data_IF_663729093685
#
_entry.id   IF_663729093685
#
_cell.length_a   1.000
_cell.length_b   1.000
_cell.length_c   1.000
_cell.angle_alpha   90.00
_cell.angle_beta   90.00
_cell.angle_gamma   90.00
#
_symmetry.space_group_name_H-M   'P 1'
#
loop_
_entity.id
_entity.type
_entity.pdbx_description
1 polymer ?
#
# COMPACT_ATOMS: atom_id res chain seq x y z
N UNK A 1 51.53 -25.02 -81.31
CA UNK A 1 50.66 -26.05 -79.97
C UNK A 1 50.59 -25.32 -78.77
N UNK A 2 51.01 -24.45 -77.90
CA UNK A 2 51.13 -24.67 -77.03
C UNK A 2 49.39 -23.74 -77.04
N UNK A 3 49.47 -22.56 -77.69
CA UNK A 3 48.55 -21.30 -78.21
C UNK A 3 46.64 -21.97 -78.29
N UNK A 4 46.82 -22.96 -78.98
CA UNK A 4 45.85 -23.78 -79.34
C UNK A 4 45.00 -24.51 -77.78
N UNK A 5 45.72 -25.30 -76.92
CA UNK A 5 46.12 -25.37 -75.62
C UNK A 5 45.83 -24.82 -75.06
N UNK A 6 45.91 -23.28 -74.67
CA UNK A 6 45.85 -22.63 -74.07
C UNK A 6 44.45 -22.37 -74.53
N UNK A 7 43.98 -21.25 -75.60
CA UNK A 7 42.91 -21.15 -75.94
C UNK A 7 41.04 -22.64 -75.50
N UNK A 8 41.77 -23.67 -75.68
CA UNK A 8 40.94 -24.52 -74.90
C UNK A 8 40.65 -24.98 -73.66
N UNK A 9 41.58 -24.36 -73.07
CA UNK A 9 41.30 -24.27 -71.43
C UNK A 9 40.57 -22.60 -71.16
N UNK A 10 40.53 -21.97 -71.47
CA UNK A 10 39.99 -20.59 -71.66
C UNK A 10 38.67 -20.69 -72.23
N UNK A 11 38.12 -21.97 -73.19
CA UNK A 11 36.84 -21.82 -73.56
C UNK A 11 36.36 -22.89 -72.53
N UNK A 12 36.33 -23.67 -71.88
CA UNK A 12 36.54 -24.86 -70.84
C UNK A 12 36.15 -24.10 -69.80
N UNK A 13 37.27 -23.16 -69.16
CA UNK A 13 37.09 -22.22 -67.69
C UNK A 13 36.50 -20.90 -67.55
N UNK A 14 36.77 -20.22 -68.78
CA UNK A 14 36.32 -18.84 -68.43
C UNK A 14 34.85 -18.69 -69.19
N UNK A 15 34.54 -19.51 -70.47
CA UNK A 15 33.02 -19.73 -71.14
C UNK A 15 32.61 -20.49 -70.77
N UNK A 16 32.44 -21.98 -70.89
CA UNK A 16 31.84 -23.15 -70.82
C UNK A 16 31.50 -23.89 -69.33
N UNK A 17 31.81 -23.18 -68.26
CA UNK A 17 31.91 -22.58 -67.09
C UNK A 17 31.25 -22.07 -66.22
N UNK A 18 31.25 -20.67 -66.73
CA UNK A 18 30.07 -19.69 -66.50
C UNK A 18 29.04 -20.04 -66.70
N UNK A 19 28.91 -19.99 -67.87
CA UNK A 19 27.49 -20.26 -68.96
C UNK A 19 26.86 -21.59 -67.94
N UNK A 20 27.66 -22.63 -67.89
CA UNK A 20 26.68 -23.62 -66.94
C UNK A 20 26.86 -23.23 -65.67
N UNK A 21 27.73 -22.94 -64.86
CA UNK A 21 27.06 -22.47 -63.28
C UNK A 21 25.96 -20.92 -63.46
N UNK A 22 26.84 -19.72 -63.78
CA UNK A 22 25.63 -18.29 -63.61
C UNK A 22 24.11 -18.77 -64.74
N UNK A 23 24.24 -19.87 -65.47
CA UNK A 23 22.53 -20.04 -66.07
C UNK A 23 21.92 -21.13 -65.11
N UNK A 24 22.62 -21.77 -63.81
CA UNK A 24 22.27 -22.24 -63.10
C UNK A 24 21.55 -21.54 -61.57
N UNK A 25 22.32 -20.56 -61.42
CA UNK A 25 21.81 -19.16 -60.74
C UNK A 25 20.48 -18.69 -61.24
N UNK A 26 20.67 -18.14 -62.32
CA UNK A 26 19.61 -17.44 -62.90
C UNK A 26 18.32 -18.32 -63.21
N UNK A 27 18.83 -19.31 -63.61
CA UNK A 27 17.46 -20.46 -63.40
C UNK A 27 16.69 -20.88 -62.40
N UNK A 28 17.96 -20.67 -61.36
CA UNK A 28 17.08 -21.19 -60.02
C UNK A 28 16.47 -19.91 -59.55
N UNK A 29 17.32 -18.60 -59.39
CA UNK A 29 16.23 -17.35 -59.31
C UNK A 29 15.51 -16.63 -60.31
N UNK A 30 15.28 -17.05 -61.72
CA UNK A 30 13.93 -17.12 -62.68
C UNK A 30 12.77 -18.16 -61.87
N UNK A 31 13.38 -19.52 -61.60
CA UNK A 31 12.34 -20.71 -61.52
C UNK A 31 11.74 -20.35 -59.91
N UNK A 32 12.37 -19.69 -58.83
CA UNK A 32 11.94 -19.50 -57.57
C UNK A 32 11.06 -17.86 -57.56
N UNK A 33 11.46 -17.21 -58.16
CA UNK A 33 10.37 -16.18 -58.61
C UNK A 33 9.27 -16.22 -58.24
N UNK A 34 8.57 -17.29 -59.41
CA UNK A 34 7.62 -17.51 -59.92
C UNK A 34 6.87 -18.61 -59.11
N UNK A 35 7.64 -19.68 -58.34
CA UNK A 35 7.39 -21.42 -58.05
C UNK A 35 6.75 -20.88 -57.20
N UNK A 36 6.05 -19.77 -56.07
CA UNK A 36 5.03 -20.28 -55.15
C UNK A 36 3.86 -19.94 -55.18
N UNK A 37 4.10 -18.81 -56.69
CA UNK A 37 2.74 -18.87 -57.23
C UNK A 37 2.15 -19.71 -58.41
N UNK A 38 3.17 -20.60 -59.04
CA UNK A 38 2.94 -20.99 -60.20
C UNK A 38 2.87 -22.32 -59.40
N UNK A 39 3.09 -22.84 -58.29
CA UNK A 39 2.71 -23.88 -57.27
C UNK A 39 1.65 -23.97 -56.60
N UNK A 40 0.41 -23.08 -56.37
CA UNK A 40 -0.25 -22.56 -55.94
C UNK A 40 -1.65 -22.21 -56.81
N UNK A 41 -1.29 -21.29 -57.97
CA UNK A 41 -2.48 -20.76 -59.12
C UNK A 41 -2.49 -21.56 -59.82
N UNK A 42 -3.33 -21.64 -60.64
CA UNK A 42 -4.31 -23.12 -61.55
C UNK A 42 -3.57 -21.25 -63.18
N UNK A 43 -4.18 -20.72 -62.49
CA UNK A 43 -4.25 -19.38 -63.73
C UNK A 43 -3.75 -18.07 -63.14
N UNK A 44 -3.33 -17.30 -64.35
CA UNK A 44 -2.48 -16.16 -64.18
C UNK A 44 -2.78 -15.33 -63.22
N UNK A 45 -4.26 -14.83 -62.90
CA UNK A 45 -4.81 -13.88 -62.35
C UNK A 45 -4.90 -15.06 -60.36
N UNK A 46 -4.23 -16.20 -60.46
CA UNK A 46 -4.39 -17.06 -59.36
C UNK A 46 -5.87 -16.94 -58.72
N UNK A 47 -6.97 -16.65 -59.38
CA UNK A 47 -8.20 -16.99 -59.09
C UNK A 47 -9.02 -18.86 -58.75
N UNK A 48 -8.30 -19.38 -60.14
CA UNK A 48 -8.46 -21.04 -59.36
C UNK A 48 -6.99 -21.97 -58.58
N UNK A 49 -6.55 -22.49 -57.58
CA UNK A 49 -6.10 -22.99 -57.05
C UNK A 49 -5.57 -24.47 -57.70
N UNK A 50 -3.99 -24.33 -58.13
CA UNK A 50 -3.77 -25.68 -58.31
C UNK A 50 -4.13 -27.00 -57.54
N UNK A 51 -4.93 -27.73 -57.68
CA UNK A 51 -5.38 -28.90 -56.86
C UNK A 51 -4.71 -29.83 -55.67
N UNK A 52 -3.81 -30.17 -56.15
CA UNK A 52 -2.57 -30.15 -55.14
C UNK A 52 -1.84 -29.69 -54.20
N UNK A 53 -2.04 -28.22 -54.58
CA UNK A 53 -2.30 -26.93 -53.78
C UNK A 53 -3.39 -26.94 -52.50
N UNK A 54 -4.51 -27.37 -53.24
CA UNK A 54 -5.53 -26.89 -52.79
C UNK A 54 -6.61 -28.02 -51.81
N UNK A 55 -5.69 -28.99 -52.01
CA UNK A 55 -5.99 -30.19 -51.27
C UNK A 55 -5.08 -30.75 -50.79
N UNK A 56 -4.62 -31.05 -49.28
CA UNK A 56 -3.40 -31.96 -48.79
C UNK A 56 -3.89 -32.65 -47.69
N UNK A 57 -3.34 -34.12 -47.90
CA UNK A 57 -3.80 -35.37 -47.21
C UNK A 57 -2.26 -35.33 -46.42
N UNK A 58 -2.34 -35.28 -44.90
CA UNK A 58 -1.02 -35.67 -44.34
C UNK A 58 -1.48 -36.61 -43.00
N UNK A 59 -0.84 -37.91 -42.12
CA UNK A 59 -1.38 -38.70 -40.83
C UNK A 59 -0.02 -37.50 -39.82
N UNK A 60 -0.97 -37.50 -38.96
CA UNK A 60 -0.44 -37.12 -37.44
C UNK A 60 -0.89 -37.56 -36.71
N UNK A 61 -0.08 -38.47 -35.53
CA UNK A 61 -0.31 -38.95 -34.02
C UNK A 61 0.08 -38.35 -33.12
N UNK A 62 -0.79 -38.37 -32.27
CA UNK A 62 -0.99 -37.32 -30.70
C UNK A 62 -0.77 -38.58 -29.50
N UNK A 63 0.13 -37.93 -28.24
CA UNK A 63 0.16 -38.64 -27.33
C UNK A 63 -0.33 -37.44 -26.42
N UNK A 64 -1.29 -38.24 -25.53
CA UNK A 64 -1.70 -37.87 -24.23
C UNK A 64 -1.05 -38.19 -23.27
N UNK A 65 -1.07 -37.71 -21.66
CA UNK A 65 -0.21 -37.88 -20.66
C UNK A 65 -1.61 -38.24 -19.63
N UNK A 66 -2.14 -39.21 -19.19
CA UNK A 66 -2.84 -39.58 -18.73
C UNK A 66 -2.72 -39.59 -17.41
N UNK A 67 -2.91 -38.82 -16.13
CA UNK A 67 -2.88 -38.97 -14.40
C UNK A 67 -3.55 -40.30 -14.41
N UNK A 68 -2.53 -41.01 -13.41
CA UNK A 68 -2.97 -42.48 -13.03
C UNK A 68 -3.14 -42.39 -11.45
N UNK A 69 -3.02 -41.82 -10.56
CA UNK A 69 -3.16 -41.63 -9.28
C UNK A 69 -4.08 -40.11 -9.05
N UNK A 70 -5.14 -40.13 -9.41
CA UNK A 70 -5.78 -38.62 -9.82
C UNK A 70 -6.29 -38.78 -7.80
N UNK A 71 -6.15 -39.82 -7.64
CA UNK A 71 -7.44 -39.75 -6.02
C UNK A 71 -6.41 -38.80 -4.72
N UNK A 72 -5.09 -39.45 -5.11
CA UNK A 72 -4.12 -39.39 -4.36
C UNK A 72 -3.58 -37.21 -4.53
N UNK A 73 -3.44 -37.51 -5.59
CA UNK A 73 -3.39 -35.82 -6.38
C UNK A 73 -4.62 -35.11 -5.65
N UNK A 74 -5.87 -34.99 -5.80
CA UNK A 74 -7.19 -34.21 -5.27
C UNK A 74 -7.20 -34.49 -3.85
N UNK A 75 -6.67 -35.99 -2.80
CA UNK A 75 -7.13 -35.91 -1.68
C UNK A 75 -5.88 -35.03 -0.81
N UNK A 76 -4.77 -35.44 -1.32
CA UNK A 76 -3.73 -35.17 -0.54
C UNK A 76 -2.38 -34.89 -1.09
N UNK A 77 -2.82 -33.76 -2.52
CA UNK A 77 -1.92 -32.81 -3.11
C UNK A 77 -0.64 -33.46 -3.27
N UNK A 78 -0.29 -34.66 -3.79
CA UNK A 78 0.73 -35.87 -3.74
C UNK A 78 1.53 -35.05 -5.26
N UNK A 79 2.03 -35.16 -5.71
CA UNK A 79 2.62 -35.04 -7.13
C UNK A 79 1.38 -35.90 -7.87
N UNK A 80 1.08 -35.44 -9.15
CA UNK A 80 1.03 -36.10 -10.25
C UNK A 80 2.30 -37.26 -10.83
N UNK A 81 1.56 -38.65 -11.12
CA UNK A 81 2.17 -39.30 -12.23
C UNK A 81 1.04 -39.70 -13.35
N UNK A 82 2.25 -39.85 -14.46
CA UNK A 82 2.04 -39.97 -16.13
C UNK A 82 2.21 -40.88 -16.52
N UNK A 83 1.14 -41.67 -17.43
CA UNK A 83 1.45 -42.75 -18.17
C UNK A 83 0.88 -41.96 -19.69
N UNK A 84 1.90 -42.36 -20.55
CA UNK A 84 2.18 -41.80 -21.91
C UNK A 84 0.64 -42.98 -22.62
N UNK A 85 -0.15 -42.14 -23.07
CA UNK A 85 -1.46 -42.93 -23.96
C UNK A 85 -1.12 -42.37 -25.52
N UNK A 86 -1.04 -43.17 -26.00
CA UNK A 86 -1.01 -43.11 -27.89
C UNK A 86 0.38 -44.09 -28.92
N UNK A 87 0.17 -44.14 -30.11
CA UNK A 87 -0.27 -42.86 -30.68
C UNK A 87 -1.62 -43.38 -31.35
N UNK A 88 -2.01 -41.60 -30.98
CA UNK A 88 -3.76 -41.54 -31.95
C UNK A 88 -3.28 -40.57 -33.40
N UNK A 89 -3.52 -41.59 -33.93
CA UNK A 89 -3.58 -41.29 -35.45
C UNK A 89 -4.72 -40.49 -36.41
N UNK A 90 -4.23 -39.35 -36.50
CA UNK A 90 -5.42 -38.51 -37.61
C UNK A 90 -4.85 -38.33 -39.23
N UNK A 91 -5.62 -38.75 -39.67
CA UNK A 91 -5.95 -38.49 -41.34
C UNK A 91 -6.28 -36.81 -41.09
N UNK A 92 -5.36 -36.03 -41.68
CA UNK A 92 -5.79 -34.33 -41.83
C UNK A 92 -6.11 -34.00 -43.27
N UNK A 93 -7.08 -33.90 -43.52
CA UNK A 93 -7.22 -32.98 -44.57
C UNK A 93 -7.26 -31.68 -44.96
N UNK A 94 -5.86 -31.26 -45.67
CA UNK A 94 -5.81 -29.20 -45.27
C UNK A 94 -6.97 -28.99 -47.10
N UNK A 95 -7.83 -28.05 -46.59
CA UNK A 95 -8.31 -27.56 -47.76
C UNK A 95 -8.01 -26.23 -47.94
N UNK A 96 -7.79 -25.61 -49.12
CA UNK A 96 -7.00 -24.31 -49.02
C UNK A 96 -8.09 -23.73 -50.04
N UNK A 97 -8.54 -22.23 -49.64
CA UNK A 97 -8.90 -21.64 -51.00
C UNK A 97 -8.88 -20.11 -51.02
N UNK A 98 -8.37 -19.89 -52.08
CA UNK A 98 -7.83 -18.89 -52.16
C UNK A 98 -8.78 -17.49 -52.29
N UNK A 99 -8.39 -16.73 -51.88
CA UNK A 99 -8.91 -15.32 -51.19
C UNK A 99 -8.78 -13.67 -51.96
N UNK A 100 -7.34 -13.76 -52.15
CA UNK A 100 -7.31 -12.54 -53.04
C UNK A 100 -5.58 -12.60 -53.31
N UNK A 101 -5.13 -12.42 -54.97
CA UNK A 101 -3.91 -12.29 -55.05
C UNK A 101 -3.53 -10.64 -55.40
N UNK A 102 -2.60 -10.30 -54.60
CA UNK A 102 -2.17 -8.94 -54.62
C UNK A 102 -0.90 -9.04 -55.72
N UNK A 103 -0.95 -8.74 -57.40
CA UNK A 103 0.41 -9.14 -58.09
C UNK A 103 1.13 -8.20 -57.77
N UNK A 104 0.68 -6.90 -57.80
CA UNK A 104 1.96 -5.52 -57.55
C UNK A 104 2.77 -5.74 -55.95
N UNK A 105 2.04 -6.18 -54.70
CA UNK A 105 2.84 -6.61 -53.90
C UNK A 105 3.51 -8.04 -53.74
N UNK A 106 2.81 -8.97 -55.07
CA UNK A 106 3.10 -10.28 -54.75
C UNK A 106 2.71 -10.89 -53.63
N UNK A 107 1.47 -10.97 -52.76
CA UNK A 107 0.88 -11.23 -51.85
C UNK A 107 -0.39 -12.10 -52.44
N UNK A 108 -0.26 -13.67 -51.68
CA UNK A 108 -1.50 -14.29 -51.87
C UNK A 108 -1.90 -14.68 -50.59
N UNK A 109 -3.42 -14.43 -50.02
CA UNK A 109 -4.32 -14.32 -49.13
C UNK A 109 -5.54 -15.86 -49.83
N UNK A 110 -5.26 -16.63 -48.41
CA UNK A 110 -5.84 -17.93 -48.83
C UNK A 110 -6.85 -18.19 -47.53
N UNK A 111 -7.55 -19.02 -47.37
CA UNK A 111 -8.54 -19.89 -46.01
C UNK A 111 -7.41 -21.60 -45.69
N UNK A 112 -7.40 -20.97 -44.77
CA UNK A 112 -6.49 -22.93 -44.68
C UNK A 112 -7.69 -23.71 -43.97
N UNK A 113 -8.93 -24.47 -44.70
CA UNK A 113 -9.67 -25.72 -43.72
C UNK A 113 -8.72 -27.08 -42.80
N UNK A 114 -8.59 -27.04 -42.10
CA UNK A 114 -8.39 -28.91 -41.51
C UNK A 114 -8.98 -29.41 -40.66
N UNK A 115 -9.72 -30.49 -41.48
CA UNK A 115 -10.46 -31.65 -40.86
C UNK A 115 -9.33 -33.19 -40.44
N UNK A 116 -9.44 -33.17 -39.52
CA UNK A 116 -9.34 -34.36 -38.96
C UNK A 116 -9.72 -35.57 -38.45
N UNK A 117 -9.93 -36.47 -39.08
CA UNK A 117 -10.48 -37.79 -39.03
C UNK A 117 -9.59 -39.08 -38.20
N UNK A 118 -10.25 -39.71 -37.59
CA UNK A 118 -9.30 -40.70 -37.16
C UNK A 118 -8.90 -41.65 -37.97
N UNK A 119 -8.05 -42.09 -37.93
CA UNK A 119 -7.04 -42.77 -38.89
C UNK A 119 -7.28 -44.13 -38.68
N UNK A 120 -7.31 -45.30 -39.34
CA UNK A 120 -8.34 -46.27 -39.27
C UNK A 120 -7.28 -47.20 -38.71
N UNK A 121 -6.05 -47.12 -38.86
CA UNK A 121 -4.99 -47.71 -38.63
C UNK A 121 -3.87 -46.76 -37.11
N UNK A 122 -5.16 -46.29 -36.56
CA UNK A 122 -4.56 -45.86 -35.37
C UNK A 122 -4.56 -46.58 -34.28
N UNK A 123 -3.23 -46.91 -34.10
CA UNK A 123 -2.96 -48.17 -32.64
C UNK A 123 -3.72 -48.06 -31.29
N UNK A 124 -3.98 -46.91 -31.03
CA UNK A 124 -5.02 -45.72 -30.05
C UNK A 124 -6.16 -45.62 -30.39
N UNK A 125 -7.89 -46.19 -30.00
CA UNK A 125 -8.72 -45.83 -30.92
C UNK A 125 -8.94 -44.51 -30.03
N UNK A 126 -9.41 -43.49 -30.83
CA UNK A 126 -10.06 -41.89 -31.04
C UNK A 126 -10.58 -41.86 -29.23
N UNK A 127 -11.23 -42.62 -29.73
CA UNK A 127 -12.57 -42.39 -28.13
C UNK A 127 -11.93 -43.29 -26.84
N UNK A 128 -10.57 -43.32 -26.78
CA UNK A 128 -9.48 -43.47 -25.74
C UNK A 128 -9.78 -42.58 -24.64
N UNK A 129 -10.26 -42.72 -23.60
CA UNK A 129 -10.24 -41.59 -22.36
C UNK A 129 -9.13 -41.56 -21.33
N UNK A 130 -8.74 -40.32 -20.90
CA UNK A 130 -7.67 -39.67 -20.75
C UNK A 130 -8.07 -39.18 -19.53
N UNK A 131 -7.42 -39.08 -18.35
CA UNK A 131 -7.16 -38.54 -17.09
C UNK A 131 -6.75 -37.00 -17.44
N UNK A 132 -7.00 -36.27 -17.16
CA UNK A 132 -5.96 -34.61 -17.29
C UNK A 132 -6.81 -33.25 -16.76
N UNK A 133 -5.75 -32.29 -16.84
CA UNK A 133 -6.28 -31.12 -15.74
C UNK A 133 -7.64 -30.70 -16.84
N UNK A 134 -8.79 -30.41 -15.81
CA UNK A 134 -10.19 -29.31 -16.42
C UNK A 134 -9.48 -28.18 -16.48
N UNK A 135 -8.99 -28.02 -18.11
CA UNK A 135 -8.65 -26.54 -18.31
C UNK A 135 -9.38 -25.49 -18.84
N UNK A 136 -11.42 -25.69 -18.83
CA UNK A 136 -11.92 -25.07 -18.82
C UNK A 136 -12.05 -24.55 -16.97
N UNK A 137 -12.16 -25.20 -16.66
CA UNK A 137 -12.73 -24.85 -14.95
C UNK A 137 -11.38 -24.02 -14.55
N UNK A 138 -10.46 -24.11 -14.83
CA UNK A 138 -8.65 -23.70 -14.37
C UNK A 138 -9.15 -21.89 -14.27
N UNK A 139 -9.63 -22.01 -15.69
CA UNK A 139 -9.72 -20.56 -15.95
C UNK A 139 -10.62 -20.01 -15.70
N UNK A 140 -11.89 -19.97 -14.97
CA UNK A 140 -12.85 -19.64 -14.81
C UNK A 140 -12.79 -19.66 -12.82
N UNK A 141 -11.80 -20.24 -12.24
CA UNK A 141 -11.07 -19.94 -10.90
C UNK A 141 -10.23 -19.48 -10.77
N UNK A 142 -9.24 -18.51 -12.36
CA UNK A 142 -8.68 -17.50 -11.82
C UNK A 142 -9.23 -15.81 -12.41
N UNK A 143 -10.39 -16.21 -13.45
CA UNK A 143 -11.56 -15.14 -13.40
C UNK A 143 -12.52 -14.46 -12.03
N UNK A 144 -12.59 -15.66 -10.82
CA UNK A 144 -13.05 -15.68 -10.14
C UNK A 144 -12.27 -15.05 -9.09
N UNK A 145 -10.95 -15.59 -9.08
CA UNK A 145 -9.77 -14.89 -8.05
C UNK A 145 -9.56 -13.51 -8.02
N UNK A 146 -9.62 -13.10 -9.38
CA UNK A 146 -9.47 -11.85 -9.90
C UNK A 146 -10.65 -10.81 -9.12
N UNK A 147 -11.68 -11.12 -8.98
CA UNK A 147 -12.77 -10.33 -8.12
C UNK A 147 -12.85 -10.88 -6.64
N UNK A 148 -12.01 -11.61 -6.40
CA UNK A 148 -12.25 -11.82 -4.86
C UNK A 148 -11.16 -11.06 -4.61
N UNK A 149 -9.80 -10.52 -5.07
CA UNK A 149 -8.61 -10.32 -4.62
C UNK A 149 -9.00 -8.50 -4.53
N UNK A 150 -9.86 -7.72 -5.84
CA UNK A 150 -10.14 -7.06 -5.78
C UNK A 150 -10.99 -6.23 -4.53
N UNK A 151 -12.27 -7.76 -4.15
CA UNK A 151 -12.61 -7.07 -2.61
C UNK A 151 -12.12 -6.89 -2.01
N UNK A 152 -11.15 -7.91 -1.65
CA UNK A 152 -10.30 -8.17 -0.28
C UNK A 152 -9.16 -6.17 -0.34
N UNK A 153 -8.44 -6.32 -1.48
CA UNK A 153 -8.03 -5.02 -1.34
C UNK A 153 -8.77 -3.79 -1.17
N UNK A 154 -10.08 -3.99 -1.86
CA UNK A 154 -11.14 -2.39 -1.71
C UNK A 154 -11.31 -2.19 0.04
N UNK A 155 -11.93 -3.84 0.32
CA UNK A 155 -12.34 -3.40 2.39
C UNK A 155 -10.93 -3.69 2.99
N UNK A 156 -9.41 -3.78 2.30
CA UNK A 156 -8.75 -3.29 2.95
C UNK A 156 -8.12 -1.87 2.90
N UNK A 157 -8.17 -1.31 1.89
CA UNK A 157 -8.46 0.48 1.55
C UNK A 157 -9.17 0.76 2.17
N UNK A 158 -10.70 0.36 2.16
CA UNK A 158 -11.41 1.20 3.72
C UNK A 158 -11.24 0.81 4.71
N UNK A 159 -10.88 -0.32 5.62
CA UNK A 159 -10.15 -0.54 6.66
C UNK A 159 -8.53 0.49 6.89
N UNK A 160 -8.12 0.52 6.01
CA UNK A 160 -7.43 1.55 6.11
C UNK A 160 -7.23 3.03 6.74
N UNK A 161 -8.41 3.48 5.88
CA UNK A 161 -8.96 4.92 5.99
C UNK A 161 -9.59 4.92 6.95
N UNK A 162 -11.14 4.07 7.14
CA UNK A 162 -10.83 4.29 8.68
C UNK A 162 -10.32 4.15 9.53
N UNK A 163 -9.16 3.36 9.64
CA UNK A 163 -8.29 3.65 10.57
C UNK A 163 -7.21 4.77 10.82
N UNK A 164 -7.12 5.25 9.36
CA UNK A 164 -6.70 6.77 9.56
C UNK A 164 -7.30 8.05 10.04
N UNK A 165 -8.48 8.05 9.59
CA UNK A 165 -9.47 9.07 10.10
C UNK A 165 -9.92 9.05 11.54
N UNK A 166 -9.85 7.62 12.26
CA UNK A 166 -10.08 7.67 13.88
C UNK A 166 -8.27 8.10 14.53
N UNK A 167 -7.19 7.72 13.54
CA UNK A 167 -5.89 8.25 14.08
C UNK A 167 -6.14 9.73 13.64
N UNK A 168 -6.82 10.38 12.99
CA UNK A 168 -6.53 11.81 12.76
C UNK A 168 -7.26 12.57 13.70
N UNK A 169 -8.46 12.01 14.30
CA UNK A 169 -9.50 12.57 15.14
C UNK A 169 -9.10 12.75 16.53
N UNK A 170 -7.92 11.27 16.92
CA UNK A 170 -7.47 10.84 18.07
C UNK A 170 -6.63 11.76 18.08
N UNK A 171 -5.53 11.82 17.37
CA UNK A 171 -4.12 12.11 17.70
C UNK A 171 -3.80 13.37 16.58
N UNK A 172 -3.66 13.28 15.87
CA UNK A 172 -3.08 13.99 14.89
C UNK A 172 -3.91 16.19 14.57
N UNK A 173 -5.25 15.74 14.51
CA UNK A 173 -5.89 16.87 14.61
C UNK A 173 -5.69 17.60 16.46
N UNK A 174 -5.88 16.86 17.16
CA UNK A 174 -5.20 16.98 18.41
C UNK A 174 -3.97 17.51 18.71
N UNK A 175 -3.05 16.87 18.08
CA UNK A 175 -1.74 17.62 17.97
C UNK A 175 -1.73 18.76 17.36
N UNK A 176 -2.08 18.86 16.30
CA UNK A 176 -2.10 20.21 15.37
C UNK A 176 -2.26 21.34 16.18
N UNK A 177 -3.91 21.33 16.64
CA UNK A 177 -4.48 22.25 17.35
C UNK A 177 -3.59 22.80 18.95
N UNK A 178 -3.00 21.99 19.50
CA UNK A 178 -2.13 21.61 20.35
C UNK A 178 -1.09 22.87 20.62
N UNK A 179 0.00 22.30 19.15
CA UNK A 179 1.05 22.82 18.94
C UNK A 179 0.57 23.93 18.10
N UNK A 180 -0.52 24.32 18.14
CA UNK A 180 -0.76 25.81 17.61
C UNK A 180 -1.56 26.87 18.89
N UNK A 181 -1.63 25.84 19.43
CA UNK A 181 -2.05 27.06 20.88
C UNK A 181 -0.79 27.10 21.47
N UNK A 182 0.21 25.95 21.80
CA UNK A 182 1.55 26.31 22.28
C UNK A 182 2.38 27.68 21.50
N UNK A 183 2.20 27.82 20.13
CA UNK A 183 3.06 28.00 19.44
C UNK A 183 2.91 29.95 19.29
N UNK A 184 1.12 30.26 19.80
CA UNK A 184 0.60 31.40 20.30
C UNK A 184 1.02 31.66 21.80
N UNK A 185 1.26 30.96 22.85
CA UNK A 185 1.95 30.94 23.90
C UNK A 185 3.05 31.49 23.57
N UNK A 186 4.05 30.31 22.77
CA UNK A 186 5.25 30.89 22.64
C UNK A 186 5.96 32.09 22.36
N UNK A 187 4.93 32.40 20.72
CA UNK A 187 5.23 33.55 20.19
C UNK A 187 4.77 35.00 21.07
N UNK A 188 3.88 34.45 21.61
CA UNK A 188 3.44 36.00 22.63
C UNK A 188 4.12 36.16 24.07
N UNK A 189 4.89 35.00 24.69
CA UNK A 189 5.69 35.17 25.42
C UNK A 189 6.92 35.86 25.52
N UNK A 190 7.33 34.86 24.16
CA UNK A 190 8.83 35.43 24.06
C UNK A 190 8.71 37.05 23.35
N UNK A 191 7.86 37.85 22.52
CA UNK A 191 7.52 39.33 22.26
C UNK A 191 7.65 40.05 23.29
N UNK A 192 6.86 39.28 24.67
CA UNK A 192 6.59 40.24 25.58
C UNK A 192 8.23 40.27 25.99
N UNK A 193 8.67 39.23 26.44
CA UNK A 193 10.23 39.10 27.24
C UNK A 193 11.11 40.04 26.72
N UNK A 194 11.02 39.81 25.12
CA UNK A 194 12.37 40.49 24.09
C UNK A 194 11.88 41.89 24.74
N UNK A 195 10.50 42.19 24.28
CA UNK A 195 10.22 43.79 24.60
C UNK A 195 10.60 44.58 26.18
N UNK A 196 10.68 42.83 27.13
CA UNK A 196 11.26 43.43 28.67
C UNK A 196 12.59 43.71 28.67
N UNK A 197 13.27 44.02 27.48
CA UNK A 197 14.80 43.55 27.43
C UNK A 197 15.62 42.11 27.96
N UNK A 198 14.57 40.91 28.11
CA UNK A 198 15.21 39.54 28.19
C UNK A 198 15.27 38.94 26.75
N UNK A 199 15.70 37.83 27.10
CA UNK A 199 16.16 36.79 25.77
C UNK A 199 14.54 35.46 25.68
N UNK A 200 14.69 35.17 24.34
CA UNK A 200 14.11 33.98 23.94
C UNK A 200 14.29 32.85 24.99
N UNK A 201 15.79 32.38 25.07
CA UNK A 201 15.51 31.09 26.45
C UNK A 201 15.35 31.56 27.90
N UNK A 202 15.53 32.86 28.28
CA UNK A 202 14.49 33.49 29.00
C UNK A 202 13.06 33.02 29.23
N UNK A 203 12.21 33.27 27.80
CA UNK A 203 11.10 33.36 27.76
C UNK A 203 10.37 31.89 27.73
N UNK A 204 11.34 31.10 26.89
CA UNK A 204 11.29 29.62 26.82
C UNK A 204 11.18 28.89 28.25
N UNK A 205 12.04 29.13 28.67
CA UNK A 205 12.42 28.67 30.07
C UNK A 205 11.08 28.98 31.30
N UNK A 206 10.39 30.48 31.20
CA UNK A 206 9.51 30.96 31.90
C UNK A 206 8.35 29.71 31.71
N UNK A 207 7.83 29.63 30.21
CA UNK A 207 6.90 28.85 29.54
C UNK A 207 7.44 27.53 31.02
N UNK A 208 8.45 26.63 30.34
CA UNK A 208 8.30 25.77 31.15
C UNK A 208 8.37 25.42 32.56
N UNK A 209 8.99 26.71 33.33
CA UNK A 209 8.74 26.75 34.52
C UNK A 209 7.08 27.08 35.02
N UNK A 210 6.57 27.67 34.21
CA UNK A 210 5.29 27.71 34.65
C UNK A 210 4.38 26.69 34.57
N UNK A 211 4.48 26.00 33.73
CA UNK A 211 4.36 24.63 33.98
C UNK A 211 4.25 23.62 34.73
N UNK A 212 5.15 23.99 35.64
CA UNK A 212 5.36 23.72 37.19
C UNK A 212 5.01 24.24 38.18
N UNK A 213 5.38 25.85 38.55
CA UNK A 213 5.17 26.59 39.58
C UNK A 213 3.90 27.52 39.77
N UNK A 214 2.99 27.42 38.34
CA UNK A 214 1.92 28.35 38.52
C UNK A 214 1.07 27.59 39.71
N UNK A 215 0.73 29.04 40.72
CA UNK A 215 -0.24 28.13 41.88
C UNK A 215 -1.84 27.66 41.32
N UNK A 216 -2.25 28.34 40.49
CA UNK A 216 -3.16 27.90 40.21
C UNK A 216 -3.22 26.38 39.07
N UNK A 217 -2.84 26.49 38.33
CA UNK A 217 -2.86 25.55 36.82
C UNK A 217 -1.44 24.85 36.77
N UNK A 218 0.11 25.14 37.58
CA UNK A 218 0.74 24.00 37.41
C UNK A 218 1.03 22.88 38.00
N UNK A 219 1.68 21.93 37.97
CA UNK A 219 1.53 20.57 38.19
C UNK A 219 1.71 20.50 39.90
N UNK A 220 2.67 21.40 40.02
CA UNK A 220 2.92 21.39 41.94
C UNK A 220 1.42 21.88 42.65
N UNK A 221 0.68 22.24 41.73
CA UNK A 221 -0.39 22.71 42.61
C UNK A 221 -1.23 21.84 42.26
N UNK A 222 -1.63 21.13 41.01
CA UNK A 222 -2.69 19.80 40.72
C UNK A 222 -1.97 18.91 41.62
N UNK A 223 -0.87 18.55 41.66
CA UNK A 223 -0.51 17.31 42.46
C UNK A 223 -0.69 17.76 44.03
N UNK A 224 -1.05 19.31 44.61
CA UNK A 224 -1.62 18.95 45.83
C UNK A 224 -3.22 18.90 45.89
N UNK A 225 -3.83 19.61 44.61
CA UNK A 225 -5.21 19.58 44.42
C UNK A 225 -5.86 17.75 44.72
N UNK A 226 -5.31 17.03 43.78
CA UNK A 226 -5.64 16.16 43.62
C UNK A 226 -5.29 15.16 44.98
N UNK A 227 -4.76 15.91 45.80
CA UNK A 227 -3.88 14.88 47.27
C UNK A 227 -3.19 13.71 46.50
N UNK A 228 -2.24 14.15 45.39
CA UNK A 228 -1.10 12.48 45.07
C UNK A 228 -0.33 12.54 46.15
N UNK A 229 -0.23 12.90 46.59
CA UNK A 229 0.70 12.59 48.33
C UNK A 229 0.95 11.45 49.32
N UNK A 230 -0.89 11.37 49.19
CA UNK A 230 -1.24 10.38 49.85
C UNK A 230 -1.27 10.80 51.59
N UNK A 231 -0.43 11.99 51.57
CA UNK A 231 0.17 11.98 53.17
C UNK A 231 -0.85 12.51 53.75
N UNK A 232 -2.50 13.24 53.06
CA UNK A 232 -3.17 14.41 53.72
C UNK A 232 -4.46 13.97 55.10
N UNK A 233 -3.52 12.09 55.57
CA UNK A 233 -4.01 11.71 56.73
C UNK A 233 -2.89 10.60 57.33
N UNK A 234 -1.67 11.25 57.37
CA UNK A 234 -0.89 10.60 58.09
C UNK A 234 0.20 11.93 58.82
N UNK A 235 -0.03 11.76 60.15
CA UNK A 235 1.13 12.58 60.93
C UNK A 235 1.75 13.06 60.36
N UNK A 236 3.16 13.77 60.89
CA UNK A 236 1.81 15.60 61.22
C UNK A 236 1.25 16.07 59.63
N UNK A 237 0.83 15.76 58.79
CA UNK A 237 0.36 16.20 57.36
C UNK A 237 -1.42 15.99 57.70
N UNK A 238 -1.62 15.43 58.57
CA UNK A 238 -3.22 15.65 58.51
C UNK A 238 -3.88 16.52 58.45
N UNK A 239 -4.68 16.53 57.48
CA UNK A 239 -5.89 17.74 56.89
C UNK A 239 -4.96 18.73 55.51
N UNK A 240 -3.34 18.11 55.51
CA UNK A 240 -2.42 19.17 54.33
C UNK A 240 -2.78 18.27 53.10
N UNK A 241 -2.72 19.03 52.31
CA UNK A 241 -2.81 18.73 50.78
C UNK A 241 -1.32 19.36 50.23
N UNK A 242 -0.19 18.60 50.28
CA UNK A 242 1.45 18.83 49.71
C UNK A 242 1.21 18.57 48.54
N UNK A 243 2.68 19.73 48.49
CA UNK A 243 2.64 19.95 46.86
C UNK A 243 3.89 18.79 46.52
N UNK A 244 4.04 18.55 45.33
CA UNK A 244 5.13 17.83 45.14
C UNK A 244 6.25 17.97 45.21
N UNK A 245 6.63 19.13 45.63
CA UNK A 245 8.28 19.72 45.72
C UNK A 245 8.25 19.36 47.24
N UNK A 246 7.08 19.74 48.09
CA UNK A 246 7.16 19.25 49.69
C UNK A 246 7.16 17.82 49.87
N UNK A 247 6.28 17.04 49.03
CA UNK A 247 6.20 15.59 49.50
C UNK A 247 7.37 14.72 49.06
N UNK A 248 8.10 14.85 47.80
CA UNK A 248 9.41 14.49 47.46
C UNK A 248 10.80 15.07 48.42
N UNK A 249 10.16 15.58 49.07
CA UNK A 249 11.61 16.69 49.70
C UNK A 249 12.56 17.30 48.79
N UNK A 250 11.80 18.20 48.11
CA UNK A 250 12.92 19.45 47.38
C UNK A 250 13.07 18.99 46.03
N UNK A 251 12.57 17.88 45.27
CA UNK A 251 11.89 18.22 43.51
C UNK A 251 11.03 19.38 43.25
N UNK A 252 12.13 20.31 42.55
CA UNK A 252 11.41 21.56 41.43
C UNK A 252 11.90 21.44 40.26
N UNK A 253 10.99 22.12 39.14
CA UNK A 253 11.40 21.95 38.03
C UNK A 253 12.04 23.93 37.84
N UNK A 254 13.19 23.59 37.25
CA UNK A 254 14.49 24.51 36.96
C UNK A 254 14.81 24.91 35.73
N UNK A 255 14.09 25.61 34.60
CA UNK A 255 14.18 25.32 33.63
C UNK A 255 15.26 26.71 32.81
N UNK A 256 16.15 26.46 32.65
CA UNK A 256 17.12 27.73 31.65
C UNK A 256 17.52 28.14 30.47
N UNK A 257 16.69 27.20 29.67
CA UNK A 257 16.55 27.50 28.52
C UNK A 257 15.86 26.07 27.92
N UNK A 258 14.88 26.43 27.02
CA UNK A 258 13.84 25.58 26.09
C UNK A 258 13.70 25.77 24.93
N UNK A 259 14.68 26.73 23.73
CA UNK A 259 14.36 26.79 22.54
C UNK A 259 14.87 25.61 21.64
N UNK A 260 15.35 24.63 22.17
CA UNK A 260 15.76 23.85 21.22
C UNK A 260 14.40 22.74 21.67
N UNK A 261 13.93 22.58 22.48
CA UNK A 261 12.66 22.24 22.75
C UNK A 261 11.29 21.71 21.90
N UNK A 262 11.07 23.37 22.15
CA UNK A 262 10.32 24.38 21.22
C UNK A 262 10.42 24.18 19.81
N UNK A 263 11.48 24.49 19.15
CA UNK A 263 12.02 24.61 17.75
C UNK A 263 12.54 23.89 16.75
N UNK A 264 13.31 23.56 18.05
CA UNK A 264 14.42 22.07 16.94
C UNK A 264 14.69 21.37 17.14
N UNK A 265 13.72 20.48 18.73
CA UNK A 265 13.90 18.67 19.00
C UNK A 265 13.74 17.97 17.72
N UNK A 266 15.05 16.99 17.63
CA UNK A 266 14.98 16.08 16.41
C UNK A 266 14.73 14.83 17.12
N UNK A 267 14.29 13.62 16.57
CA UNK A 267 14.29 12.16 16.90
C UNK A 267 15.61 11.88 16.88
N UNK A 268 16.38 10.91 17.68
CA UNK A 268 17.58 10.65 17.75
C UNK A 268 17.68 9.55 16.37
N UNK A 269 18.61 9.74 15.29
CA UNK A 269 18.86 8.49 14.32
C UNK A 269 17.86 8.89 13.37
N UNK A 270 16.65 9.12 13.15
CA UNK A 270 15.80 9.62 12.02
C UNK A 270 16.18 10.97 11.61
N UNK A 271 16.13 11.80 12.43
CA UNK A 271 16.19 13.25 12.10
C UNK A 271 14.94 14.05 12.09
N UNK A 272 13.87 13.55 12.37
CA UNK A 272 12.68 13.90 11.99
C UNK A 272 12.46 15.10 13.18
N UNK A 273 11.67 16.21 12.64
CA UNK A 273 11.30 16.66 13.64
C UNK A 273 10.31 16.51 14.91
N UNK A 274 10.54 16.95 15.98
CA UNK A 274 9.92 16.69 17.00
C UNK A 274 9.70 17.42 17.64
N UNK A 275 10.44 18.72 17.07
CA UNK A 275 9.45 20.22 18.27
C UNK A 275 8.83 20.75 18.72
N UNK A 276 8.77 20.80 20.03
CA UNK A 276 6.70 21.49 20.63
C UNK A 276 6.01 22.02 19.71
N UNK A 277 6.55 22.83 19.15
CA UNK A 277 5.67 23.40 18.63
C UNK A 277 4.92 22.84 16.94
N UNK A 278 5.85 22.03 16.82
CA UNK A 278 5.13 21.01 15.73
C UNK A 278 3.88 20.56 16.00
N UNK A 279 3.80 19.91 14.81
CA UNK A 279 2.05 18.89 15.36
C UNK A 279 2.53 17.56 15.59
N UNK A 280 3.34 17.08 14.92
CA UNK A 280 4.11 15.72 15.32
C UNK A 280 4.89 15.60 16.49
N UNK A 281 5.51 17.02 16.69
CA UNK A 281 6.02 16.69 18.02
C UNK A 281 5.86 17.05 19.17
N UNK A 282 4.35 17.87 19.32
CA UNK A 282 3.77 17.62 20.43
C UNK A 282 2.52 16.40 21.01
N UNK A 283 2.75 15.55 19.39
CA UNK A 283 1.92 14.68 19.96
C UNK A 283 2.93 13.11 20.34
N UNK A 284 3.79 13.17 19.83
CA UNK A 284 5.22 12.31 20.14
C UNK A 284 5.43 12.42 21.53
N UNK A 285 5.68 14.06 22.01
CA UNK A 285 6.32 14.07 23.51
C UNK A 285 5.34 13.62 24.41
N UNK A 286 3.87 13.87 23.97
CA UNK A 286 2.63 13.54 24.89
C UNK A 286 2.42 12.02 24.96
N UNK A 287 2.24 11.31 23.77
CA UNK A 287 2.25 9.69 23.67
C UNK A 287 3.50 9.15 24.37
N UNK A 288 4.86 9.94 24.58
CA UNK A 288 5.97 9.00 25.42
C UNK A 288 5.59 9.38 26.83
N UNK A 289 4.80 10.57 27.12
CA UNK A 289 4.92 10.58 28.50
C UNK A 289 3.49 9.72 29.21
N UNK A 290 2.40 9.25 28.13
CA UNK A 290 1.58 8.46 28.95
C UNK A 290 2.15 7.20 28.62
N UNK A 291 2.92 6.69 27.62
CA UNK A 291 3.41 4.99 27.20
C UNK A 291 4.71 5.18 28.23
N UNK A 292 5.29 6.10 29.15
CA UNK A 292 6.70 5.93 29.88
C UNK A 292 6.25 6.70 31.13
N UNK A 293 5.51 6.28 32.25
CA UNK A 293 5.48 7.17 32.84
C UNK A 293 6.49 7.92 33.69
N UNK A 294 6.88 8.90 34.89
CA UNK A 294 8.15 9.70 35.08
C UNK A 294 8.47 9.10 35.95
N UNK A 295 10.08 8.51 35.57
CA UNK A 295 11.26 7.41 36.47
C UNK A 295 12.33 8.27 36.40
N UNK A 296 13.30 7.96 36.75
CA UNK A 296 14.82 8.27 36.33
C UNK A 296 14.72 8.34 35.54
N UNK A 297 14.81 7.39 34.88
CA UNK A 297 15.27 6.36 33.59
C UNK A 297 14.86 7.23 32.32
N UNK A 298 13.31 6.94 32.26
CA UNK A 298 12.54 7.76 31.17
C UNK A 298 12.35 9.34 31.27
N UNK A 299 12.43 9.72 32.67
CA UNK A 299 12.81 11.10 32.52
C UNK A 299 14.28 11.41 31.76
N UNK A 300 15.35 10.96 32.15
CA UNK A 300 16.54 11.37 31.19
C UNK A 300 16.56 10.85 29.44
N UNK A 301 15.89 10.14 29.71
CA UNK A 301 15.51 9.12 28.32
C UNK A 301 15.15 10.52 27.62
N UNK A 302 13.50 11.44 27.84
CA UNK A 302 13.05 12.20 27.11
C UNK A 302 13.72 13.42 27.35
N UNK A 303 14.17 13.73 28.54
CA UNK A 303 15.37 14.99 28.65
C UNK A 303 16.30 14.73 27.69
N UNK A 304 17.13 13.92 27.36
CA UNK A 304 17.84 13.93 26.11
C UNK A 304 17.62 14.04 24.79
N UNK A 305 16.03 13.87 24.49
CA UNK A 305 15.82 14.10 23.00
C UNK A 305 15.29 15.73 23.24
N UNK A 306 14.95 16.41 24.16
CA UNK A 306 14.10 17.42 23.84
C UNK A 306 14.97 18.21 24.65
N UNK A 307 16.28 18.12 25.22
CA UNK A 307 17.75 19.00 26.08
C UNK A 307 16.94 20.17 27.28
N UNK A 308 16.36 19.31 28.22
CA UNK A 308 15.62 19.67 29.35
C UNK A 308 16.37 19.32 30.69
N UNK A 309 17.43 18.34 30.87
CA UNK A 309 18.00 17.63 31.64
C UNK A 309 18.12 18.70 32.45
N UNK A 310 17.68 18.55 34.11
CA UNK A 310 18.54 19.17 35.54
C UNK A 310 19.65 18.86 35.82
N UNK A 311 20.21 20.11 36.99
CA UNK A 311 21.53 20.08 36.85
C UNK A 311 21.61 18.88 37.84
N UNK A 312 20.63 17.88 38.70
CA UNK A 312 20.97 16.72 39.12
C UNK A 312 19.49 15.81 39.11
N UNK A 313 19.62 14.78 39.52
CA UNK A 313 18.12 13.58 39.18
C UNK A 313 17.16 14.39 39.64
N UNK A 314 16.60 14.72 40.52
CA UNK A 314 15.66 15.29 41.17
C UNK A 314 14.83 16.59 40.64
N UNK A 315 15.82 17.27 39.58
CA UNK A 315 15.51 18.68 38.77
C UNK A 315 14.84 17.82 37.84
N UNK A 316 15.61 16.78 37.06
CA UNK A 316 15.55 16.35 35.90
C UNK A 316 13.99 15.79 36.02
N UNK A 317 13.36 14.90 37.27
CA UNK A 317 12.07 14.47 37.54
C UNK A 317 11.25 15.83 37.54
N UNK A 318 11.68 16.44 37.85
CA UNK A 318 10.92 17.62 38.39
C UNK A 318 10.38 18.64 36.86
N UNK A 319 11.11 18.86 36.26
CA UNK A 319 11.25 19.22 34.92
C UNK A 319 10.55 18.16 33.58
N UNK A 320 10.27 16.79 33.97
CA UNK A 320 9.82 16.33 33.43
C UNK A 320 8.34 15.94 33.39
N UNK A 321 7.99 15.99 34.49
CA UNK A 321 6.93 16.19 35.30
C UNK A 321 6.21 17.68 34.50
N UNK A 322 7.32 18.38 34.56
CA UNK A 322 6.34 20.06 34.44
C UNK A 322 6.25 19.52 32.71
N UNK A 323 6.46 19.23 31.89
CA UNK A 323 6.89 18.89 30.52
C UNK A 323 5.57 17.97 29.99
N UNK A 324 5.88 16.91 30.63
CA UNK A 324 4.29 15.92 30.56
C UNK A 324 3.11 16.37 31.04
N UNK A 325 3.12 17.62 32.23
CA UNK A 325 1.87 17.65 32.75
C UNK A 325 1.67 19.04 31.76
N UNK A 326 2.63 20.35 31.38
CA UNK A 326 1.99 21.27 30.56
C UNK A 326 2.00 21.10 28.86
N UNK A 327 2.97 20.16 28.22
CA UNK A 327 3.33 19.76 26.80
C UNK A 327 1.85 18.74 26.92
N UNK A 328 2.18 17.58 27.53
CA UNK A 328 1.13 16.05 27.48
C UNK A 328 -0.33 16.60 27.96
N UNK A 329 -0.15 17.12 29.12
CA UNK A 329 -1.63 17.55 29.76
C UNK A 329 -2.67 18.82 28.66
N UNK A 330 -1.86 19.29 28.00
CA UNK A 330 -2.18 20.52 26.56
C UNK A 330 -2.78 19.58 25.83
N UNK A 331 -1.86 18.74 24.96
CA UNK A 331 -2.63 17.73 23.96
C UNK A 331 -3.44 17.02 24.32
N UNK A 332 -3.80 15.99 25.90
CA UNK A 332 -4.89 15.11 26.24
C UNK A 332 -6.04 15.97 26.60
N UNK A 333 -6.03 16.72 27.40
CA UNK A 333 -6.93 17.11 28.59
C UNK A 333 -7.71 18.63 28.29
N UNK A 334 -6.83 18.98 26.66
CA UNK A 334 -7.07 20.33 26.39
C UNK A 334 -7.94 19.94 24.73
N UNK A 335 -7.30 19.02 24.03
CA UNK A 335 -7.84 18.89 22.70
C UNK A 335 -7.42 17.27 22.58
N UNK A 336 -8.18 16.62 23.73
CA UNK A 336 -8.16 15.06 23.79
C UNK A 336 -7.48 14.12 23.15
N UNK A 337 -6.49 14.98 22.69
CA UNK A 337 -5.58 13.86 22.33
C UNK A 337 -5.27 12.38 23.08
N UNK A 338 -5.19 11.37 22.15
CA UNK A 338 -4.69 10.07 22.78
C UNK A 338 -6.04 9.12 23.75
N UNK A 339 -7.25 10.51 23.44
CA UNK A 339 -8.43 9.62 24.18
C UNK A 339 -9.27 9.01 23.00
N UNK A 340 -9.26 7.47 23.15
CA UNK A 340 -9.70 6.54 22.56
C UNK A 340 -11.51 6.01 22.85
N UNK A 341 -11.85 6.49 24.27
CA UNK A 341 -13.40 6.33 24.57
C UNK A 341 -14.33 7.27 24.13
N UNK A 342 -13.90 8.71 23.57
CA UNK A 342 -14.26 10.29 23.35
C UNK A 342 -15.87 10.08 22.54
N UNK A 343 -16.08 9.06 22.39
CA UNK A 343 -17.11 8.77 21.39
C UNK A 343 -18.14 8.30 22.52
N UNK A 344 -17.77 7.58 23.51
CA UNK A 344 -18.62 6.78 24.39
C UNK A 344 -18.90 7.72 25.07
N UNK A 345 -18.46 9.04 25.74
CA UNK A 345 -18.77 10.31 26.59
C UNK A 345 -20.12 10.81 26.85
N UNK A 346 -21.02 10.33 27.65
CA UNK A 346 -21.62 10.82 27.83
C UNK A 346 -22.45 12.04 29.20
N UNK A 347 -20.93 12.02 29.18
CA UNK A 347 -20.82 13.02 30.48
C UNK A 347 -20.48 14.63 30.22
N UNK A 348 -20.06 14.93 28.85
CA UNK A 348 -19.57 16.06 27.81
C UNK A 348 -18.43 16.44 28.58
N UNK A 349 -17.26 15.84 28.62
CA UNK A 349 -16.07 15.81 29.44
C UNK A 349 -15.13 15.68 29.03
N UNK A 350 -15.15 14.98 27.58
CA UNK A 350 -14.30 14.55 26.64
C UNK A 350 -14.12 15.81 25.75
N UNK A 351 -13.25 15.70 24.44
CA UNK A 351 -13.18 16.76 23.30
C UNK A 351 -14.59 15.64 22.28
N UNK A 352 -15.19 16.60 22.14
CA UNK A 352 -16.59 15.79 21.32
C UNK A 352 -16.11 16.11 19.76
N UNK A 353 -16.48 15.64 18.56
CA UNK A 353 -16.79 14.91 17.17
C UNK A 353 -16.88 16.37 16.73
N UNK A 354 -17.64 17.26 17.16
CA UNK A 354 -17.50 18.31 16.20
C UNK A 354 -16.29 19.54 16.71
N UNK A 355 -15.48 19.49 17.66
CA UNK A 355 -14.63 19.75 17.81
C UNK A 355 -12.98 19.54 17.12
N UNK A 356 -13.51 18.07 17.40
CA UNK A 356 -12.40 17.36 16.72
C UNK A 356 -11.88 17.51 15.30
N UNK A 357 -13.21 17.64 14.36
CA UNK A 357 -14.00 17.97 13.20
C UNK A 357 -13.38 19.45 12.89
N UNK A 358 -13.26 20.13 14.02
CA UNK A 358 -12.91 21.65 13.93
C UNK A 358 -11.56 21.83 13.76
N UNK A 359 -10.72 20.86 14.29
CA UNK A 359 -9.25 21.08 14.18
C UNK A 359 -8.41 20.46 12.93
N UNK A 360 -9.65 19.77 11.81
CA UNK A 360 -9.39 19.45 10.54
C UNK A 360 -9.85 21.01 9.53
N UNK A 361 -10.43 21.88 10.50
CA UNK A 361 -11.44 22.60 9.69
C UNK A 361 -12.66 22.57 8.97
N UNK A 362 -13.13 20.84 9.33
CA UNK A 362 -14.88 21.05 9.15
C UNK A 362 -15.59 21.67 10.62
N UNK A 363 -16.21 22.41 9.82
CA UNK A 363 -17.24 23.20 11.27
C UNK A 363 -18.75 22.45 11.29
N UNK A 364 -19.30 22.12 11.76
CA UNK A 364 -20.74 21.25 11.93
C UNK A 364 -21.41 21.34 13.40
N UNK A 365 -22.40 21.01 13.89
CA UNK A 365 -22.75 20.87 15.02
C UNK A 365 -22.66 19.12 15.40
N UNK A 366 -22.40 18.88 17.03
CA UNK A 366 -21.71 17.67 17.18
C UNK A 366 -22.62 16.54 16.86
N UNK A 367 -24.21 16.56 17.14
CA UNK A 367 -25.27 15.69 17.05
C UNK A 367 -24.41 15.23 14.65
N UNK A 368 -25.12 16.37 13.93
CA UNK A 368 -24.63 16.39 12.74
C UNK A 368 -22.88 15.21 12.58
N UNK A 369 -21.90 15.59 13.40
CA UNK A 369 -20.71 15.14 13.54
C UNK A 369 -20.38 13.69 13.96
N UNK A 370 -21.48 13.05 14.92
CA UNK A 370 -22.07 12.05 15.37
C UNK A 370 -22.22 10.78 14.25
N UNK A 371 -23.57 11.59 13.79
CA UNK A 371 -24.04 11.11 12.72
C UNK A 371 -23.47 10.14 10.97
N UNK A 372 -22.44 11.32 11.09
CA UNK A 372 -21.56 11.12 9.91
C UNK A 372 -20.31 10.08 10.53
N UNK A 373 -19.88 10.44 11.37
CA UNK A 373 -19.06 9.18 11.67
C UNK A 373 -19.03 7.81 12.19
N UNK A 374 -20.67 7.96 12.86
CA UNK A 374 -20.66 6.62 13.81
C UNK A 374 -22.08 6.39 13.28
N UNK A 375 -22.71 6.25 12.06
CA UNK A 375 -24.28 6.14 11.37
C UNK A 375 -25.16 7.10 13.05
N UNK A 376 -26.52 6.42 12.52
CA UNK A 376 -27.81 6.45 13.21
C UNK A 376 -27.95 5.01 14.41
N UNK A 377 -26.80 4.46 14.18
CA UNK A 377 -26.95 2.89 14.80
C UNK A 377 -28.31 2.30 14.05
N UNK A 378 -28.56 2.25 12.95
CA UNK A 378 -29.54 1.71 12.05
C UNK A 378 -28.67 0.08 11.81
N UNK A 379 -29.29 -1.00 11.01
CA UNK A 379 -28.66 -2.26 10.10
C UNK A 379 -27.56 -1.74 9.02
N UNK A 380 -27.30 -0.43 8.71
CA UNK A 380 -26.65 -0.49 7.49
C UNK A 380 -25.44 0.67 8.13
N UNK A 381 -24.48 -0.09 8.06
CA UNK A 381 -23.60 0.56 7.61
C UNK A 381 -22.98 2.07 7.16
N UNK A 382 -23.10 2.64 7.45
CA UNK A 382 -22.58 4.62 6.78
C UNK A 382 -22.24 5.70 7.16
N UNK A 383 -21.62 5.39 8.59
CA UNK A 383 -21.08 6.42 9.22
C UNK A 383 -19.68 5.98 8.95
N UNK A 384 -18.64 7.06 8.37
CA UNK A 384 -17.35 6.74 7.93
C UNK A 384 -16.18 6.03 9.10
N UNK A 385 -16.68 5.96 10.35
CA UNK A 385 -15.95 5.34 11.37
C UNK A 385 -16.48 3.78 11.43
N UNK A 386 -18.16 3.57 10.75
CA UNK A 386 -18.25 2.88 11.45
C UNK A 386 -18.36 1.32 10.74
N UNK A 387 -17.89 -0.06 11.29
CA UNK A 387 -17.57 -1.09 11.36
C UNK A 387 -19.10 -2.01 11.49
N UNK A 388 -19.17 -3.33 10.49
CA UNK A 388 -20.03 -4.03 11.59
C UNK A 388 -19.09 -5.15 12.21
N UNK A 389 -20.05 -5.51 13.24
CA UNK A 389 -19.65 -6.45 13.95
C UNK A 389 -18.44 -7.80 13.35
N UNK A 390 -18.78 -8.42 12.62
CA UNK A 390 -17.44 -8.99 11.52
C UNK A 390 -16.37 -8.60 11.45
N UNK A 391 -16.37 -7.21 11.30
CA UNK A 391 -15.05 -6.53 11.00
C UNK A 391 -14.88 -6.40 9.62
N UNK A 392 -15.48 -6.78 8.80
CA UNK A 392 -15.63 -7.09 7.10
C UNK A 392 -16.37 -5.80 6.22
N UNK A 393 -17.33 -5.12 7.07
CA UNK A 393 -17.58 -4.35 6.52
C UNK A 393 -17.48 -2.77 6.70
N UNK A 394 -17.07 -1.67 5.93
CA UNK A 394 -16.83 -0.38 6.98
C UNK A 394 -17.69 0.59 5.59
N UNK A 395 -18.22 1.24 7.08
CA UNK A 395 -18.80 2.32 6.63
C UNK A 395 -18.49 3.86 5.12
N UNK A 396 -17.11 3.46 5.99
CA UNK A 396 -16.18 4.81 4.58
C UNK A 396 -16.67 4.22 3.46
N UNK A 397 -16.65 3.31 3.22
CA UNK A 397 -16.88 2.35 2.01
C UNK A 397 -18.47 2.78 0.45
N UNK A 398 -19.72 2.57 2.14
CA UNK A 398 -21.17 2.69 1.91
C UNK A 398 -20.94 4.69 1.70
N UNK A 399 -20.37 5.91 2.22
CA UNK A 399 -20.47 6.67 2.45
C UNK A 399 -19.75 7.44 1.45
N UNK A 400 -18.37 6.67 0.54
CA UNK A 400 -18.25 7.14 -0.23
C UNK A 400 -18.59 7.05 -1.92
N UNK A 401 -19.83 5.95 -1.54
CA UNK A 401 -20.69 5.07 -2.82
C UNK A 401 -22.36 5.95 -2.67
N UNK A 402 -22.51 6.14 -2.02
CA UNK A 402 -23.58 7.22 -1.76
C UNK A 402 -24.19 8.41 -2.48
N UNK A 403 -25.12 8.84 -2.98
CA UNK A 403 -25.01 10.24 -3.19
C UNK A 403 -25.42 11.40 -2.78
N UNK A 404 -25.20 12.41 -2.94
CA UNK A 404 -25.21 13.35 -2.23
C UNK A 404 -26.48 13.53 -1.26
N UNK A 405 -27.76 12.95 -1.88
CA UNK A 405 -29.12 13.03 -1.27
C UNK A 405 -29.46 12.04 -0.09
N UNK A 406 -28.16 11.23 -0.05
CA UNK A 406 -28.46 10.18 0.93
C UNK A 406 -27.14 10.25 1.94
N UNK A 407 -26.00 10.85 1.41
CA UNK A 407 -24.79 11.40 2.58
C UNK A 407 -25.07 12.87 3.65
N UNK A 408 -26.16 13.43 3.57
CA UNK A 408 -27.13 14.50 4.09
C UNK A 408 -27.74 14.26 4.83
#
# INVERSE_FOLDING_TARGET
>A
MLISGFILVLLNVAALSPLSTGAVEDAVEDNFETYPKDSACEDKDCTEAEEDWASSNAQRSFYGWSVTNLDDVMGSGAAPTYEKVGPVTYDITTTKTINAYDKNAGTLTYNSVKSFACAADSEVSCDTNITQLNIAFQTQVIGATGLAINGIMDTTKAAFTAGMLAKDLESLGAGSAASLAMSGVYASTVASTVAGGGTEAMASAGIGNSFFHNTTTGFNAYFAAMNLSQMNNVTPYDGLSLNYTTATGGGSAAFTNLTYAFNDAVMPGSLEDVSLLSDVGTMVFSGHCQSYPTTLENATIRASIWNYAGADNATTIANDWAMCYGIGGNFGTTFGGGDADWMLDTTGTAVNAATRLGYMGITMDNTAAMGMLFGDGDDVITGLLEVNDAGTEYGVANFLAMDTATAM
#
